data_IF_612481603491
#
_entry.id   IF_612481603491
#
_cell.length_a   1.000
_cell.length_b   1.000
_cell.length_c   1.000
_cell.angle_alpha   90.00
_cell.angle_beta   90.00
_cell.angle_gamma   90.00
#
_symmetry.space_group_name_H-M   'P 1'
#
loop_
_entity.id
_entity.type
_entity.pdbx_description
1 polymer ?
#
# COMPACT_ATOMS: atom_id res chain seq x y z
N UNK A 1 -5.88 2.80 0.56
CA UNK A 1 -6.12 4.15 0.56
C UNK A 1 -5.70 4.02 -0.83
N UNK A 2 -6.00 5.46 -1.95
CA UNK A 2 -5.08 5.58 -3.31
C UNK A 2 -5.36 6.86 -3.29
N UNK A 3 -4.99 7.86 -3.14
CA UNK A 3 -5.00 9.40 -3.14
C UNK A 3 -4.04 10.13 -4.31
N UNK A 4 -5.14 11.10 -5.46
CA UNK A 4 -4.52 11.67 -6.42
C UNK A 4 -3.41 12.69 -6.47
N UNK A 5 -2.45 13.35 -6.51
CA UNK A 5 -1.83 14.58 -6.36
C UNK A 5 -1.26 15.25 -7.86
N UNK A 6 -2.28 16.62 -7.57
CA UNK A 6 -2.48 17.00 -8.84
C UNK A 6 -1.11 17.87 -8.51
N UNK A 7 -0.14 17.73 -9.79
CA UNK A 7 1.60 18.40 -9.71
C UNK A 7 2.49 17.33 -9.01
N UNK A 8 2.43 16.21 -8.29
CA UNK A 8 3.37 15.81 -7.94
C UNK A 8 3.57 14.22 -8.46
N UNK A 9 2.55 14.12 -9.52
CA UNK A 9 3.34 12.75 -10.12
C UNK A 9 2.32 11.60 -10.06
N UNK A 10 2.77 11.00 -9.67
CA UNK A 10 2.23 9.23 -9.47
C UNK A 10 0.78 9.37 -8.07
N UNK A 11 -0.06 8.60 -8.39
CA UNK A 11 -0.77 9.15 -6.83
C UNK A 11 -0.23 8.11 -5.79
N UNK A 12 -0.51 8.63 -4.17
CA UNK A 12 0.21 7.85 -3.31
C UNK A 12 -1.16 6.98 -2.85
N UNK A 13 0.01 5.76 -3.26
CA UNK A 13 -1.33 4.32 -2.34
C UNK A 13 -0.36 3.86 -1.33
N UNK A 14 -1.19 3.59 -0.15
CA UNK A 14 -0.95 3.69 1.13
C UNK A 14 -2.07 1.95 1.80
N UNK A 15 -1.36 1.02 2.16
CA UNK A 15 -2.35 0.04 2.85
C UNK A 15 -1.97 -0.01 4.00
N UNK A 16 -2.78 -0.73 5.50
CA UNK A 16 -2.79 -0.58 6.81
C UNK A 16 -3.92 -1.81 6.93
N UNK A 17 -2.86 -2.83 7.94
CA UNK A 17 -3.54 -3.78 8.53
C UNK A 17 -3.88 -3.64 9.82
N UNK A 18 -4.67 -4.07 10.49
CA UNK A 18 -4.97 -3.91 11.77
C UNK A 18 -5.56 -5.22 12.66
N UNK A 19 -5.48 -5.42 13.86
CA UNK A 19 -5.93 -6.58 14.76
C UNK A 19 -6.07 -6.07 15.81
N UNK A 20 -7.55 -6.14 16.55
CA UNK A 20 -7.79 -5.79 17.77
C UNK A 20 -7.41 -3.99 18.03
N UNK A 21 -8.12 -3.55 17.36
CA UNK A 21 -7.59 -2.13 17.25
C UNK A 21 -6.35 -1.59 16.74
N UNK A 22 -5.17 -2.70 17.04
CA UNK A 22 -3.54 -2.34 16.94
C UNK A 22 -3.25 -2.37 15.65
N UNK A 23 -2.65 -1.07 15.10
CA UNK A 23 -1.70 -1.61 13.42
C UNK A 23 -0.48 -2.66 13.62
N UNK A 24 -0.43 -3.39 13.26
CA UNK A 24 0.66 -4.43 12.85
C UNK A 24 1.08 -4.36 11.38
N UNK A 25 0.75 -4.15 10.45
CA UNK A 25 0.82 -3.92 9.39
C UNK A 25 1.71 -2.92 8.59
N UNK A 26 1.99 -1.72 7.81
CA UNK A 26 1.57 -0.79 6.11
C UNK A 26 2.57 -0.52 5.35
N UNK A 27 2.03 -0.92 3.97
CA UNK A 27 2.48 -0.38 2.79
C UNK A 27 2.70 1.06 2.17
N UNK A 28 3.54 1.59 2.09
CA UNK A 28 3.40 3.40 1.44
C UNK A 28 4.24 3.20 0.65
N UNK A 29 3.53 3.76 -0.81
CA UNK A 29 4.33 3.81 -2.43
C UNK A 29 5.06 4.88 -2.67
N UNK A 30 5.44 5.74 -1.39
CA UNK A 30 5.98 6.93 -1.33
C UNK A 30 7.36 6.15 -1.00
N UNK A 31 7.36 5.33 0.05
CA UNK A 31 8.45 4.95 0.92
C UNK A 31 10.13 4.41 -0.02
N UNK A 32 10.99 4.37 0.36
CA UNK A 32 12.02 4.19 -0.26
C UNK A 32 12.29 2.39 -0.01
N UNK A 33 11.33 1.59 0.79
CA UNK A 33 11.48 0.46 0.88
C UNK A 33 10.72 0.29 -0.36
N UNK A 34 9.16 0.66 -0.34
CA UNK A 34 8.11 0.31 -0.72
C UNK A 34 7.88 -1.59 -1.04
N UNK A 35 7.96 -1.92 0.67
CA UNK A 35 8.08 -2.86 1.41
C UNK A 35 6.78 -2.56 2.36
N UNK A 36 5.76 -3.57 2.47
CA UNK A 36 5.00 -4.17 3.46
C UNK A 36 6.02 -4.36 4.99
N UNK A 37 5.97 -3.07 6.11
CA UNK A 37 6.61 -3.15 6.90
C UNK A 37 5.47 -3.51 8.04
N UNK A 38 6.52 -4.05 9.15
CA UNK A 38 5.92 -4.10 11.09
C UNK A 38 5.55 -3.08 11.00
N UNK A 39 4.46 -3.40 12.01
CA UNK A 39 4.11 -1.99 13.46
C UNK A 39 3.69 -2.50 14.51
N UNK A 40 3.67 -3.63 14.79
CA UNK A 40 3.80 -3.79 16.46
C UNK A 40 4.95 -5.43 16.77
N UNK A 41 5.21 -5.05 17.99
CA UNK A 41 6.45 -5.85 18.54
C UNK A 41 6.05 -7.68 17.70
N UNK A 42 4.74 -8.25 17.91
CA UNK A 42 4.68 -9.60 17.79
C UNK A 42 5.08 -9.56 16.31
N UNK A 43 4.49 -9.10 15.03
CA UNK A 43 4.84 -9.46 14.19
C UNK A 43 6.56 -8.83 13.75
N UNK A 44 7.21 -8.11 14.26
CA UNK A 44 8.48 -7.96 13.72
C UNK A 44 9.26 -9.55 13.96
N UNK A 45 8.79 -9.43 15.37
CA UNK A 45 9.46 -10.94 15.10
C UNK A 45 9.32 -12.03 13.92
N UNK A 46 8.28 -12.00 13.40
CA UNK A 46 7.83 -12.70 11.98
C UNK A 46 9.05 -12.20 10.77
N UNK A 47 9.29 -11.41 10.17
CA UNK A 47 10.59 -10.24 9.78
C UNK A 47 11.63 -11.58 9.14
N UNK A 48 11.86 -12.03 10.08
CA UNK A 48 13.05 -13.23 9.35
C UNK A 48 12.24 -14.27 9.74
N UNK A 49 11.46 -15.14 10.26
CA UNK A 49 10.76 -16.24 9.90
C UNK A 49 9.94 -16.98 8.71
N UNK A 50 9.65 -15.51 8.15
CA UNK A 50 8.67 -16.19 7.00
C UNK A 50 8.47 -14.91 6.12
N UNK A 51 10.16 -14.83 5.32
CA UNK A 51 10.15 -14.05 4.36
C UNK A 51 8.93 -14.32 3.04
N UNK A 52 8.58 -15.27 2.52
CA UNK A 52 7.44 -15.45 1.33
C UNK A 52 6.04 -14.80 2.06
N UNK A 53 5.71 -14.50 3.43
CA UNK A 53 4.71 -13.46 4.09
C UNK A 53 4.85 -12.30 3.87
N UNK A 54 6.46 -11.77 3.92
CA UNK A 54 6.83 -10.30 3.31
C UNK A 54 6.55 -9.73 2.01
N UNK A 55 7.06 -11.08 1.40
CA UNK A 55 7.55 -10.76 -0.34
C UNK A 55 5.64 -11.00 -0.94
N UNK A 56 5.01 -11.85 -0.53
CA UNK A 56 4.12 -12.04 -1.06
C UNK A 56 3.21 -10.82 -0.56
N UNK A 57 2.95 -10.24 0.21
CA UNK A 57 2.20 -8.91 1.10
C UNK A 57 2.81 -7.95 0.41
N UNK A 58 3.88 -7.98 -0.17
CA UNK A 58 4.58 -6.62 -0.44
C UNK A 58 4.43 -6.08 -2.36
N UNK A 59 4.54 -7.88 -3.04
CA UNK A 59 3.90 -7.82 -4.43
C UNK A 59 2.38 -7.58 -4.44
N UNK A 60 1.16 -8.16 -3.35
CA UNK A 60 0.06 -7.90 -3.86
C UNK A 60 -0.18 -6.49 -3.13
N UNK A 61 0.56 -5.59 -2.21
CA UNK A 61 0.58 -4.15 -2.20
C UNK A 61 0.55 -3.60 -3.62
N UNK A 62 2.04 -3.93 -4.17
CA UNK A 62 2.43 -3.08 -5.28
C UNK A 62 0.86 -2.90 -6.36
N UNK A 63 0.27 -4.69 -5.91
CA UNK A 63 -0.06 -4.75 -7.69
C UNK A 63 -1.38 -4.02 -7.15
N UNK A 64 -1.87 -3.72 -6.10
CA UNK A 64 -2.92 -2.74 -5.94
C UNK A 64 -2.62 -1.32 -5.97
N UNK A 65 -1.32 -0.75 -5.92
CA UNK A 65 -1.47 0.25 -6.24
C UNK A 65 -1.55 0.71 -7.62
N UNK A 66 -1.08 -0.35 -8.49
CA UNK A 66 -1.07 -0.43 -10.07
C UNK A 66 -2.52 -0.62 -10.19
N UNK A 67 -3.56 -1.41 -9.75
CA UNK A 67 -5.01 -1.53 -10.06
C UNK A 67 -5.63 -0.13 -9.44
N UNK A 68 -5.59 0.32 -8.41
CA UNK A 68 -6.17 1.66 -8.16
C UNK A 68 -5.63 3.25 -8.79
N UNK A 69 -3.99 2.83 -9.60
CA UNK A 69 -4.16 4.06 -10.38
C UNK A 69 -5.15 4.27 -11.30
N UNK A 70 -5.52 3.10 -12.52
CA UNK A 70 -5.96 2.84 -13.33
C UNK A 70 -8.02 2.80 -13.19
N UNK A 71 -8.10 2.71 -11.69
CA UNK A 71 -9.29 3.10 -10.97
C UNK A 71 -9.51 4.64 -11.32
N UNK A 72 -8.51 4.96 -10.20
CA UNK A 72 -8.50 6.74 -10.38
C UNK A 72 -8.58 7.19 -11.80
N UNK A 73 -8.00 6.76 -12.74
CA UNK A 73 -7.80 7.57 -14.03
C UNK A 73 -8.86 6.92 -14.56
N UNK A 74 -9.81 6.29 -14.41
CA UNK A 74 -11.00 5.67 -14.87
C UNK A 74 -11.99 6.57 -14.26
N UNK A 75 -12.03 6.50 -13.57
CA UNK A 75 -13.08 7.80 -12.51
C UNK A 75 -13.16 8.98 -12.84
N UNK A 76 -11.81 9.62 -12.66
CA UNK A 76 -11.51 11.08 -13.88
C UNK A 76 -12.59 11.03 -15.00
N UNK A 77 -11.84 10.21 -15.96
CA UNK A 77 -13.06 9.92 -16.58
C UNK A 77 -14.76 9.68 -16.97
N UNK A 78 -15.19 9.15 -16.09
CA UNK A 78 -16.37 8.81 -16.06
C UNK A 78 -17.24 10.18 -14.91
N UNK A 79 -16.48 11.10 -14.11
CA UNK A 79 -17.06 12.25 -13.66
C UNK A 79 -16.65 13.66 -14.39
N UNK A 80 -15.48 13.60 -15.74
CA UNK A 80 -15.31 14.83 -16.21
C UNK A 80 -14.33 15.28 -15.59
N UNK A 81 -13.66 14.62 -14.42
CA UNK A 81 -12.98 15.43 -13.34
C UNK A 81 -11.27 15.29 -14.48
N UNK A 82 -10.83 16.88 -14.84
CA UNK A 82 -9.59 17.08 -14.85
C UNK A 82 -8.41 17.22 -14.38
#
# INVERSE_FOLDING_TARGET
TTVSRPGLGEPRFFSVGYVDDQQFVGFNSDSASQRVEPRAPWIEKMENVDRDYWERNTQNSKRNAQISREDLQTLHGYFNQS
#
